data_IF_266698099753
#
_entry.id   IF_266698099753
#
_cell.length_a   1.000
_cell.length_b   1.000
_cell.length_c   1.000
_cell.angle_alpha   90.00
_cell.angle_beta   90.00
_cell.angle_gamma   90.00
#
_symmetry.space_group_name_H-M   'P 1'
#
loop_
_entity.id
_entity.type
_entity.pdbx_description
1 polymer ?
#
# COMPACT_ATOMS: atom_id res chain seq x y z
N UNK A 1 -26.73 52.22 -22.20
CA UNK A 1 -26.01 52.83 -20.60
C UNK A 1 -25.02 52.15 -20.21
N UNK A 2 -24.45 52.97 -19.60
CA UNK A 2 -22.91 52.75 -18.61
C UNK A 2 -23.46 52.07 -17.51
N UNK A 3 -22.83 51.30 -16.83
CA UNK A 3 -22.99 50.98 -14.93
C UNK A 3 -23.42 51.96 -14.76
N UNK A 4 -22.44 53.18 -14.82
CA UNK A 4 -22.50 54.53 -13.90
C UNK A 4 -23.97 54.97 -14.47
N UNK A 5 -24.19 54.95 -14.84
CA UNK A 5 -25.58 55.48 -15.75
C UNK A 5 -27.17 54.82 -14.97
N UNK A 6 -26.94 53.92 -14.22
CA UNK A 6 -27.73 52.90 -13.96
C UNK A 6 -28.11 53.54 -12.09
N UNK A 7 -26.29 53.79 -11.35
CA UNK A 7 -26.49 53.96 -10.29
C UNK A 7 -26.20 55.23 -10.09
N UNK A 8 -26.57 56.16 -11.07
CA UNK A 8 -26.77 57.57 -11.06
C UNK A 8 -28.49 57.46 -10.82
N UNK A 9 -29.10 56.66 -11.58
CA UNK A 9 -30.67 57.01 -11.49
C UNK A 9 -31.18 55.87 -10.24
N UNK A 10 -30.92 55.23 -9.68
CA UNK A 10 -31.17 54.65 -8.29
C UNK A 10 -30.67 55.54 -6.99
N UNK A 11 -29.49 56.20 -7.22
CA UNK A 11 -29.10 57.12 -6.23
C UNK A 11 -30.31 58.58 -6.60
N UNK A 12 -30.50 59.32 -7.64
CA UNK A 12 -31.59 60.18 -7.86
C UNK A 12 -32.86 60.07 -6.88
N UNK A 13 -33.81 58.42 -7.50
CA UNK A 13 -34.70 57.50 -6.76
C UNK A 13 -35.08 57.60 -4.78
N UNK A 14 -33.35 56.97 -4.48
CA UNK A 14 -33.21 57.15 -3.13
C UNK A 14 -33.13 58.53 -2.67
N UNK A 15 -32.33 59.88 -3.01
CA UNK A 15 -32.77 61.21 -1.98
C UNK A 15 -34.04 61.14 -2.69
N UNK A 16 -34.74 61.34 -3.71
CA UNK A 16 -36.14 61.72 -3.65
C UNK A 16 -37.41 60.65 -2.85
N UNK A 17 -37.17 59.73 -2.90
CA UNK A 17 -37.68 58.70 -1.53
C UNK A 17 -37.40 59.41 -0.20
N UNK A 18 -36.02 59.79 0.38
CA UNK A 18 -35.79 60.03 1.43
C UNK A 18 -36.39 61.88 1.32
N UNK A 19 -36.69 62.66 0.90
CA UNK A 19 -37.00 63.51 1.07
C UNK A 19 -38.47 63.22 1.37
N UNK A 20 -39.46 62.40 0.16
CA UNK A 20 -41.07 62.41 0.36
C UNK A 20 -40.93 61.57 1.87
N UNK A 21 -40.63 61.09 2.32
CA UNK A 21 -40.44 60.37 3.43
C UNK A 21 -40.46 61.25 4.51
N UNK A 22 -39.38 62.17 5.00
CA UNK A 22 -39.29 63.33 5.63
C UNK A 22 -40.64 64.10 5.39
N UNK A 23 -41.37 64.62 4.73
CA UNK A 23 -42.28 64.91 4.15
C UNK A 23 -43.53 64.31 5.25
N UNK A 24 -43.58 62.90 4.62
CA UNK A 24 -44.77 61.97 5.21
C UNK A 24 -44.67 61.90 6.64
N UNK A 25 -43.29 62.03 7.38
CA UNK A 25 -42.88 61.79 8.91
C UNK A 25 -43.19 63.31 9.71
N UNK A 26 -43.31 64.44 9.03
CA UNK A 26 -43.64 65.48 9.92
C UNK A 26 -44.58 66.31 10.38
N UNK A 27 -45.73 65.29 10.00
CA UNK A 27 -47.19 65.47 10.55
C UNK A 27 -47.96 64.47 11.49
N UNK A 28 -48.34 64.88 12.57
CA UNK A 28 -48.31 64.24 14.09
C UNK A 28 -49.57 63.15 13.97
N UNK A 29 -50.49 63.93 12.82
CA UNK A 29 -51.84 62.87 12.91
C UNK A 29 -51.96 62.17 11.31
N UNK A 30 -51.83 61.11 11.37
CA UNK A 30 -51.85 61.49 9.60
C UNK A 30 -53.00 59.96 9.88
N UNK A 31 -53.53 60.12 8.51
CA UNK A 31 -54.75 58.94 7.88
C UNK A 31 -53.78 57.91 7.52
N UNK A 32 -54.58 56.40 7.47
CA UNK A 32 -54.13 55.34 7.73
C UNK A 32 -53.46 54.90 5.98
N UNK A 33 -53.85 55.74 5.09
CA UNK A 33 -53.32 55.52 3.87
C UNK A 33 -52.22 56.17 3.77
N UNK A 34 -52.03 56.96 4.58
CA UNK A 34 -50.36 58.01 4.33
C UNK A 34 -49.44 56.97 5.15
N UNK A 35 -49.77 56.59 6.32
CA UNK A 35 -48.67 55.27 6.51
C UNK A 35 -48.77 54.27 6.14
N UNK A 36 -49.69 53.57 5.28
CA UNK A 36 -49.57 52.68 4.42
C UNK A 36 -47.99 52.93 3.22
N UNK A 37 -48.55 54.55 2.60
CA UNK A 37 -47.81 55.11 1.83
C UNK A 37 -46.13 55.54 1.92
N UNK A 38 -46.30 56.02 3.42
CA UNK A 38 -45.11 55.78 4.16
C UNK A 38 -43.90 54.58 4.26
N UNK A 39 -44.65 53.47 4.81
CA UNK A 39 -44.28 52.17 5.13
C UNK A 39 -43.73 51.40 3.17
N UNK A 40 -44.78 51.64 2.36
CA UNK A 40 -44.00 50.93 1.01
C UNK A 40 -43.24 52.01 0.12
N UNK A 41 -42.72 53.02 0.30
CA UNK A 41 -41.95 53.73 -0.14
C UNK A 41 -40.70 53.47 0.91
N UNK A 42 -40.74 53.49 2.47
CA UNK A 42 -39.48 52.73 3.17
C UNK A 42 -38.77 51.22 2.51
N UNK A 43 -40.16 50.50 2.21
CA UNK A 43 -39.59 49.57 1.76
C UNK A 43 -38.79 48.59 0.49
N UNK A 44 -39.56 50.13 -0.36
CA UNK A 44 -38.76 50.19 -1.50
C UNK A 44 -37.58 50.87 -1.58
N UNK A 45 -37.54 51.95 -0.30
CA UNK A 45 -36.08 52.61 -0.51
C UNK A 45 -34.73 51.80 0.15
N UNK A 46 -35.01 50.61 0.98
CA UNK A 46 -34.33 49.48 1.45
C UNK A 46 -34.01 48.78 0.43
N UNK A 47 -34.99 48.07 -0.28
CA UNK A 47 -34.74 47.32 -1.70
C UNK A 47 -33.54 48.27 -2.53
N UNK A 48 -33.75 49.28 -3.02
CA UNK A 48 -32.61 49.96 -3.65
C UNK A 48 -31.81 50.40 -3.24
N UNK A 49 -31.59 50.53 -2.33
CA UNK A 49 -30.25 50.73 -0.85
C UNK A 49 -29.36 49.47 -1.46
N UNK A 50 -30.02 48.55 -0.89
CA UNK A 50 -29.29 47.14 -1.23
C UNK A 50 -29.21 46.51 -2.21
N UNK A 51 -29.97 47.21 -3.72
CA UNK A 51 -29.34 47.07 -5.13
C UNK A 51 -28.21 47.84 -5.55
N UNK A 52 -28.20 49.02 -4.87
CA UNK A 52 -27.06 50.18 -5.28
C UNK A 52 -25.87 49.63 -4.32
N UNK A 53 -25.77 48.84 -3.15
CA UNK A 53 -24.53 48.50 -2.52
C UNK A 53 -24.03 47.53 -3.31
N UNK A 54 -24.90 46.24 -3.96
CA UNK A 54 -24.54 45.36 -4.58
C UNK A 54 -23.99 45.65 -6.36
N UNK A 55 -24.54 47.01 -6.82
CA UNK A 55 -24.29 47.00 -8.14
C UNK A 55 -22.40 48.15 -8.04
N UNK A 56 -22.75 48.39 -6.85
CA UNK A 56 -21.04 49.15 -6.52
C UNK A 56 -19.88 48.12 -6.38
N UNK A 57 -20.37 46.96 -5.74
CA UNK A 57 -19.24 45.64 -5.27
C UNK A 57 -19.11 44.92 -6.58
N UNK A 58 -20.01 45.02 -7.82
CA UNK A 58 -20.34 43.94 -8.37
C UNK A 58 -19.64 43.90 -9.92
N UNK A 59 -19.38 42.83 -10.17
CA UNK A 59 -18.41 42.96 -11.88
C UNK A 59 -19.49 42.98 -12.74
N UNK A 60 -19.68 44.33 -13.98
CA UNK A 60 -20.03 44.61 -14.99
C UNK A 60 -20.34 43.48 -15.83
N UNK A 61 -19.59 42.57 -15.89
CA UNK A 61 -19.62 41.87 -17.11
C UNK A 61 -20.99 40.21 -17.07
N UNK A 62 -21.25 40.07 -16.08
CA UNK A 62 -21.97 39.46 -15.15
C UNK A 62 -23.43 39.64 -16.26
N UNK A 63 -24.07 38.19 -16.27
CA UNK A 63 -25.34 38.10 -16.92
C UNK A 63 -26.52 38.88 -16.30
N UNK A 64 -26.77 39.16 -15.01
CA UNK A 64 -27.50 39.79 -14.26
C UNK A 64 -27.61 41.15 -14.17
N UNK A 65 -26.53 41.71 -14.34
CA UNK A 65 -26.35 42.99 -14.48
C UNK A 65 -27.41 43.43 -16.04
N UNK A 66 -27.37 43.05 -17.06
CA UNK A 66 -28.51 43.38 -18.11
C UNK A 66 -29.77 42.95 -17.68
N UNK A 67 -30.21 42.63 -16.70
CA UNK A 67 -31.63 42.92 -16.10
C UNK A 67 -31.54 44.16 -15.28
N UNK A 68 -30.36 44.32 -14.36
CA UNK A 68 -30.60 45.74 -13.78
C UNK A 68 -30.56 46.60 -14.98
N UNK A 69 -30.23 46.70 -16.02
CA UNK A 69 -30.02 47.67 -17.34
C UNK A 69 -31.37 47.77 -17.75
N UNK A 70 -32.60 46.97 -17.54
CA UNK A 70 -33.98 47.14 -17.79
C UNK A 70 -35.07 47.90 -16.81
N UNK A 71 -34.35 47.87 -15.70
CA UNK A 71 -34.97 48.98 -14.65
C UNK A 71 -34.89 50.57 -15.12
N UNK A 72 -33.46 50.54 -15.74
CA UNK A 72 -33.37 52.13 -15.63
C UNK A 72 -33.09 52.65 -16.84
N UNK A 73 -34.15 51.87 -17.78
CA UNK A 73 -34.15 52.51 -19.46
C UNK A 73 -34.85 53.47 -19.39
N UNK A 74 -34.74 54.62 -20.31
CA UNK A 74 -36.06 55.79 -20.49
C UNK A 74 -37.14 55.05 -20.37
N UNK A 75 -38.56 55.89 -19.66
CA UNK A 75 -39.45 55.53 -19.12
C UNK A 75 -39.59 53.92 -18.56
N UNK A 76 -38.92 53.42 -18.35
CA UNK A 76 -39.08 52.07 -18.00
C UNK A 76 -39.35 52.21 -15.94
N UNK A 77 -39.29 51.14 -15.07
CA UNK A 77 -39.47 51.16 -13.94
C UNK A 77 -39.10 52.17 -12.83
N UNK A 78 -37.87 52.11 -13.32
CA UNK A 78 -37.48 53.07 -11.95
C UNK A 78 -37.63 54.69 -12.41
N UNK A 79 -37.52 55.30 -13.82
CA UNK A 79 -38.06 56.38 -14.28
C UNK A 79 -39.78 56.55 -14.07
N UNK A 80 -40.38 55.63 -14.26
CA UNK A 80 -41.71 55.85 -13.69
C UNK A 80 -41.99 56.00 -12.38
N UNK A 81 -40.95 55.41 -11.67
CA UNK A 81 -41.69 55.34 -10.03
C UNK A 81 -40.77 56.86 -9.36
N UNK A 82 -39.90 57.09 -10.09
CA UNK A 82 -39.30 58.61 -9.75
C UNK A 82 -40.22 60.22 -10.42
N UNK A 83 -41.04 59.98 -11.86
CA UNK A 83 -41.77 60.38 -11.81
C UNK A 83 -43.26 60.45 -10.99
N UNK A 84 -43.51 58.81 -10.21
CA UNK A 84 -44.16 59.18 -9.42
C UNK A 84 -44.49 59.95 -8.15
N UNK A 85 -42.94 59.68 -7.62
CA UNK A 85 -42.38 60.06 -6.54
C UNK A 85 -42.44 61.34 -6.76
N UNK A 86 -41.98 62.14 -7.52
CA UNK A 86 -42.15 63.82 -8.11
C UNK A 86 -43.46 64.31 -8.36
N UNK A 87 -44.40 63.61 -8.35
CA UNK A 87 -45.36 63.74 -8.72
C UNK A 87 -46.37 63.98 -7.01
N UNK A 88 -45.90 62.77 -6.35
CA UNK A 88 -46.46 62.83 -5.08
C UNK A 88 -46.00 63.94 -4.14
N UNK A 89 -44.63 64.32 -4.45
CA UNK A 89 -44.04 65.66 -3.77
C UNK A 89 -44.54 66.77 -4.05
N UNK A 90 -44.51 66.70 -5.33
CA UNK A 90 -44.94 68.26 -5.72
C UNK A 90 -46.55 68.54 -4.79
N UNK A 91 -47.49 67.71 -5.15
CA UNK A 91 -49.09 67.23 -3.84
C UNK A 91 -48.61 67.25 -3.14
N UNK A 92 -48.05 67.14 -2.39
CA UNK A 92 -47.56 66.71 -1.42
C UNK A 92 -47.30 68.34 -0.63
N UNK A 93 -46.37 68.71 -1.09
CA UNK A 93 -45.64 70.22 -1.09
C UNK A 93 -47.15 71.70 -1.48
N UNK A 94 -47.62 71.01 -2.13
CA UNK A 94 -48.88 72.30 -2.33
C UNK A 94 -49.69 72.30 -1.41
N UNK A 95 -50.10 70.91 -0.82
CA UNK A 95 -51.29 70.73 0.58
C UNK A 95 -50.40 71.11 1.77
N UNK A 96 -48.94 71.49 2.01
CA UNK A 96 -48.43 72.44 2.98
C UNK A 96 -48.57 73.60 2.76
N UNK A 97 -49.05 74.34 1.79
CA UNK A 97 -49.40 75.84 1.17
C UNK A 97 -50.67 76.20 1.69
N UNK A 98 -51.87 75.25 2.28
CA UNK A 98 -53.30 74.96 2.88
C UNK A 98 -52.52 74.70 3.80
N UNK A 99 -53.00 75.29 4.82
CA UNK A 99 -52.50 75.40 6.53
C UNK A 99 -53.08 73.88 6.98
N UNK A 100 -52.94 73.40 8.49
CA UNK A 100 -53.84 72.26 8.97
C UNK A 100 -54.66 71.59 8.95
N UNK A 101 -56.10 72.68 8.93
CA UNK A 101 -57.07 71.92 8.06
C UNK A 101 -57.51 71.67 6.61
N UNK A 102 -56.58 72.10 5.71
CA UNK A 102 -56.70 71.64 4.29
C UNK A 102 -55.92 70.27 3.98
N UNK A 103 -54.79 70.35 4.97
CA UNK A 103 -53.54 68.93 4.66
C UNK A 103 -54.67 67.53 4.89
N UNK A 104 -55.46 67.21 5.84
CA UNK A 104 -56.22 66.45 5.55
C UNK A 104 -57.66 66.09 4.80
N UNK A 105 -58.00 67.37 4.38
CA UNK A 105 -58.82 67.54 3.26
C UNK A 105 -58.21 67.34 2.01
N UNK A 106 -56.92 67.76 1.63
CA UNK A 106 -56.87 66.82 0.54
C UNK A 106 -55.97 65.77 0.10
N UNK A 107 -56.06 65.44 0.99
CA UNK A 107 -55.82 63.47 1.11
C UNK A 107 -56.78 62.58 0.82
N UNK A 108 -58.05 62.98 1.65
CA UNK A 108 -59.50 62.72 1.43
C UNK A 108 -59.70 62.94 -0.07
N UNK A 109 -59.91 63.09 -0.72
CA UNK A 109 -59.74 63.93 -2.85
C UNK A 109 -58.69 62.84 -3.14
N UNK A 110 -57.52 61.97 -2.84
CA UNK A 110 -56.79 61.80 -3.99
C UNK A 110 -56.23 60.33 -3.84
N UNK A 111 -57.09 59.61 -3.10
CA UNK A 111 -57.24 57.87 -2.60
C UNK A 111 -57.16 57.01 -4.18
N UNK A 112 -58.12 57.46 -4.72
CA UNK A 112 -57.76 56.70 -6.08
C UNK A 112 -56.09 56.88 -7.19
N UNK A 113 -55.34 57.98 -6.33
CA UNK A 113 -54.31 58.51 -6.75
C UNK A 113 -53.06 57.58 -6.55
N UNK A 114 -53.59 57.43 -5.21
CA UNK A 114 -52.59 57.10 -3.78
C UNK A 114 -52.45 55.18 -4.01
N UNK A 115 -53.57 54.86 -4.40
CA UNK A 115 -53.66 53.30 -4.86
C UNK A 115 -52.89 53.19 -6.14
N UNK A 116 -53.03 53.82 -7.23
CA UNK A 116 -52.51 54.40 -8.17
C UNK A 116 -50.55 53.88 -8.02
N UNK A 117 -50.26 54.65 -7.30
CA UNK A 117 -49.04 54.83 -6.95
C UNK A 117 -48.40 53.59 -6.13
N UNK A 118 -49.26 53.15 -5.16
CA UNK A 118 -49.10 51.69 -4.08
C UNK A 118 -49.18 50.88 -5.09
N UNK A 119 -50.06 50.91 -6.69
CA UNK A 119 -49.73 49.39 -7.19
C UNK A 119 -48.45 50.10 -7.94
N UNK A 120 -48.19 50.58 -8.57
CA UNK A 120 -46.16 50.88 -9.61
C UNK A 120 -45.57 50.24 -8.11
N UNK A 121 -45.76 50.79 -7.03
CA UNK A 121 -44.43 50.64 -5.57
C UNK A 121 -44.53 49.24 -5.65
N UNK A 122 -45.51 48.28 -5.41
CA UNK A 122 -45.26 46.81 -5.24
C UNK A 122 -44.70 46.12 -6.73
N UNK A 123 -44.90 46.17 -7.66
CA UNK A 123 -44.66 46.30 -9.02
C UNK A 123 -43.21 46.43 -9.26
N UNK A 124 -42.58 48.15 -8.73
CA UNK A 124 -41.15 47.64 -8.69
C UNK A 124 -40.43 46.62 -7.87
N UNK A 125 -41.15 46.94 -6.64
CA UNK A 125 -41.09 46.13 -5.45
C UNK A 125 -40.28 44.15 -5.80
N UNK A 126 -41.63 43.82 -6.30
CA UNK A 126 -41.73 42.65 -6.81
C UNK A 126 -40.25 42.24 -7.97
N UNK A 127 -40.59 43.37 -9.17
CA UNK A 127 -38.61 43.23 -9.80
C UNK A 127 -37.54 43.31 -9.53
N UNK A 128 -37.61 44.31 -8.28
CA UNK A 128 -36.14 44.16 -7.19
C UNK A 128 -35.91 42.79 -6.78
N UNK A 129 -36.69 42.50 -5.95
CA UNK A 129 -37.23 41.14 -5.40
C UNK A 129 -36.31 39.88 -6.43
N UNK A 130 -36.69 40.08 -8.05
CA UNK A 130 -36.60 38.81 -8.27
C UNK A 130 -35.14 39.08 -8.75
N UNK A 131 -34.61 40.13 -9.19
CA UNK A 131 -33.03 41.18 -9.02
C UNK A 131 -31.93 40.28 -8.21
N UNK A 132 -32.67 40.13 -6.81
CA UNK A 132 -31.50 39.92 -5.31
C UNK A 132 -31.96 38.70 -5.52
N UNK A 133 -32.79 37.51 -5.78
CA UNK A 133 -32.73 36.42 -5.13
C UNK A 133 -32.14 35.38 -6.50
N UNK A 134 -31.60 36.41 -7.68
CA UNK A 134 -31.05 35.47 -9.05
C UNK A 134 -30.32 35.19 -7.86
N UNK A 135 -29.31 36.27 -7.36
CA UNK A 135 -28.00 35.53 -6.40
C UNK A 135 -27.46 34.51 -5.14
N UNK A 136 -28.69 34.23 -4.50
CA UNK A 136 -28.53 33.02 -3.55
C UNK A 136 -28.55 31.54 -4.55
N UNK A 137 -28.83 31.58 -5.56
CA UNK A 137 -28.75 30.44 -6.57
C UNK A 137 -27.00 30.21 -7.03
N UNK A 138 -26.39 31.40 -7.29
CA UNK A 138 -25.24 31.49 -7.53
C UNK A 138 -24.39 30.77 -6.67
N UNK A 139 -24.23 31.42 -5.63
CA UNK A 139 -23.77 31.22 -4.17
C UNK A 139 -23.81 29.49 -3.87
N UNK A 140 -25.22 29.13 -3.86
CA UNK A 140 -25.34 27.52 -3.95
C UNK A 140 -24.42 26.62 -4.84
N UNK A 141 -24.75 27.40 -5.83
CA UNK A 141 -23.56 26.90 -7.10
C UNK A 141 -22.38 27.17 -7.04
N UNK A 142 -21.93 27.89 -6.59
CA UNK A 142 -20.38 27.88 -5.84
C UNK A 142 -19.75 26.80 -4.77
N UNK A 143 -20.55 26.85 -4.18
CA UNK A 143 -21.29 25.89 -2.85
C UNK A 143 -20.46 24.72 -3.45
N UNK A 144 -21.44 24.32 -4.20
CA UNK A 144 -21.69 22.86 -4.51
C UNK A 144 -20.74 22.63 -5.59
N UNK A 145 -20.34 22.98 -6.03
CA UNK A 145 -18.48 22.92 -7.14
C UNK A 145 -17.40 22.63 -5.80
N UNK A 146 -17.61 23.67 -4.95
CA UNK A 146 -16.79 23.74 -3.95
C UNK A 146 -16.30 22.54 -3.11
N UNK A 147 -17.75 22.13 -3.07
CA UNK A 147 -17.63 20.56 -2.08
C UNK A 147 -17.96 19.31 -2.85
N UNK A 148 -17.85 19.60 -4.28
CA UNK A 148 -17.32 18.51 -5.22
C UNK A 148 -15.51 18.13 -5.32
N UNK A 149 -15.36 19.64 -5.61
CA UNK A 149 -13.70 19.62 -5.38
C UNK A 149 -13.34 18.93 -4.57
N UNK A 150 -13.69 19.20 -3.18
CA UNK A 150 -13.34 18.38 -1.42
C UNK A 150 -13.79 16.85 -1.62
N UNK A 151 -14.99 16.91 -2.69
CA UNK A 151 -14.99 15.17 -2.67
C UNK A 151 -14.40 14.45 -3.33
N UNK A 152 -13.72 15.21 -4.96
CA UNK A 152 -12.67 14.49 -5.23
C UNK A 152 -11.79 14.04 -4.50
N UNK A 153 -11.13 15.28 -3.89
CA UNK A 153 -9.63 15.05 -3.32
C UNK A 153 -9.82 14.26 -1.77
N UNK A 154 -10.47 13.74 -0.87
CA UNK A 154 -10.89 12.74 -0.52
C UNK A 154 -10.02 11.46 -0.47
N UNK A 155 -10.44 11.07 -1.80
CA UNK A 155 -9.83 9.66 -1.81
C UNK A 155 -8.31 9.46 -2.46
N UNK A 156 -8.10 10.59 -2.70
CA UNK A 156 -6.72 11.05 -3.08
C UNK A 156 -5.89 11.10 -1.78
N UNK A 157 -6.21 11.87 -0.54
CA UNK A 157 -5.67 12.06 0.34
C UNK A 157 -5.76 10.96 1.35
N UNK A 158 -6.83 10.23 1.09
CA UNK A 158 -6.85 8.62 1.95
C UNK A 158 -6.05 7.96 1.46
N UNK A 159 -5.82 7.95 -0.29
CA UNK A 159 -4.78 7.05 -0.03
C UNK A 159 -3.26 6.93 -0.13
N UNK A 160 -2.99 8.49 -0.44
CA UNK A 160 -2.21 9.02 -0.02
C UNK A 160 -1.56 8.31 2.10
N UNK A 161 -2.30 8.86 2.63
CA UNK A 161 -2.65 8.16 4.10
C UNK A 161 -2.14 6.87 4.31
N UNK A 162 -2.51 6.06 3.40
CA UNK A 162 -2.76 4.81 3.72
C UNK A 162 -1.28 4.36 3.18
N UNK A 163 -0.97 4.84 2.41
CA UNK A 163 0.33 4.77 1.22
C UNK A 163 1.95 4.78 3.12
N UNK A 164 1.63 6.21 3.34
CA UNK A 164 2.82 6.73 4.30
C UNK A 164 2.29 5.51 5.63
N UNK A 165 1.18 5.32 5.75
CA UNK A 165 0.92 4.63 6.88
C UNK A 165 1.74 3.09 6.03
N UNK A 166 0.98 2.40 5.96
CA UNK A 166 1.61 1.15 5.21
C UNK A 166 3.07 1.23 5.34
N UNK A 167 3.68 2.37 4.73
CA UNK A 167 5.32 2.58 4.50
C UNK A 167 6.05 2.60 6.26
N UNK A 168 5.16 3.49 6.97
CA UNK A 168 5.85 3.19 8.29
C UNK A 168 5.74 2.03 8.81
N UNK A 169 4.59 1.32 8.68
CA UNK A 169 4.43 0.05 9.22
C UNK A 169 5.66 -1.24 8.89
N UNK A 170 6.13 -1.14 7.49
CA UNK A 170 6.61 -2.06 6.61
C UNK A 170 8.30 -1.46 7.26
N UNK A 171 8.68 -0.47 7.31
CA UNK A 171 9.65 -0.25 7.64
C UNK A 171 9.99 -0.44 9.59
N UNK A 172 8.73 0.12 10.04
CA UNK A 172 9.07 -0.89 11.74
C UNK A 172 8.82 -2.41 11.79
N UNK A 173 8.22 -3.22 10.79
CA UNK A 173 8.03 -4.36 10.81
C UNK A 173 9.68 -4.49 10.24
N UNK A 174 10.81 -3.96 9.23
CA UNK A 174 11.77 -4.28 9.08
C UNK A 174 12.76 -4.50 9.91
N UNK A 175 12.90 -3.66 10.92
CA UNK A 175 13.83 -3.00 11.86
C UNK A 175 13.54 -3.90 13.14
N UNK A 176 11.95 -4.43 13.60
CA UNK A 176 12.05 -5.69 14.31
C UNK A 176 12.80 -6.62 13.82
N UNK A 177 12.24 -7.29 12.52
CA UNK A 177 12.56 -8.32 12.12
C UNK A 177 14.57 -8.38 12.57
N UNK A 178 15.37 -7.06 11.60
CA UNK A 178 17.01 -7.23 12.25
C UNK A 178 17.26 -7.08 13.55
N UNK A 179 16.21 -6.97 14.28
CA UNK A 179 16.64 -7.12 15.71
C UNK A 179 16.23 -8.01 16.28
N UNK A 180 15.92 -9.06 16.01
CA UNK A 180 15.62 -10.32 16.16
C UNK A 180 16.93 -11.25 16.05
N UNK A 181 16.99 -10.91 14.96
CA UNK A 181 18.02 -11.56 13.83
C UNK A 181 18.85 -11.23 12.64
N UNK A 182 19.92 -10.70 12.54
CA UNK A 182 20.74 -10.52 11.63
C UNK A 182 20.57 -11.56 10.54
N UNK A 183 20.84 -12.61 11.09
CA UNK A 183 20.76 -14.08 9.80
C UNK A 183 19.96 -13.62 8.55
N UNK A 184 20.17 -14.02 7.41
CA UNK A 184 19.59 -14.18 6.04
C UNK A 184 19.22 -15.31 5.24
N UNK A 185 19.15 -16.43 5.87
CA UNK A 185 19.03 -17.69 5.34
C UNK A 185 18.47 -17.89 3.74
N UNK A 186 16.81 -16.45 3.57
CA UNK A 186 16.18 -16.17 2.68
C UNK A 186 17.17 -15.72 1.18
N UNK A 187 18.32 -15.12 1.76
CA UNK A 187 19.30 -14.66 0.95
C UNK A 187 20.10 -16.02 0.21
N UNK A 188 20.48 -16.69 1.07
CA UNK A 188 21.33 -17.88 0.97
C UNK A 188 19.99 -19.12 0.15
N UNK A 189 19.00 -19.48 0.29
CA UNK A 189 18.22 -20.03 0.07
C UNK A 189 17.90 -19.55 -1.18
N UNK A 190 17.76 -18.50 -1.98
CA UNK A 190 17.98 -17.67 -3.37
C UNK A 190 18.50 -18.22 -3.47
N UNK A 191 20.01 -18.40 -3.23
CA UNK A 191 20.94 -18.19 -3.74
C UNK A 191 21.75 -20.21 -4.57
N UNK A 192 20.94 -20.94 -3.62
CA UNK A 192 21.42 -22.24 -3.64
C UNK A 192 20.43 -22.49 -4.46
N UNK A 193 19.17 -22.11 -4.65
CA UNK A 193 18.34 -22.75 -5.35
C UNK A 193 18.32 -22.21 -6.64
N UNK A 194 19.26 -20.94 -6.92
CA UNK A 194 19.20 -20.38 -8.51
C UNK A 194 20.04 -21.37 -8.87
N UNK A 195 21.19 -22.27 -8.41
CA UNK A 195 22.15 -22.94 -9.06
C UNK A 195 21.72 -24.65 -8.71
N UNK A 196 20.01 -24.80 -8.33
CA UNK A 196 19.77 -25.89 -9.53
C UNK A 196 19.89 -26.31 -10.41
N UNK A 197 20.14 -27.18 -11.01
CA UNK A 197 20.11 -27.64 -12.70
C UNK A 197 18.64 -28.11 -12.58
N UNK A 198 17.78 -27.39 -13.61
CA UNK A 198 16.16 -27.71 -14.30
C UNK A 198 16.47 -29.98 -14.56
N UNK A 199 15.16 -30.17 -13.63
CA UNK A 199 14.70 -31.65 -14.16
C UNK A 199 15.64 -32.55 -12.72
N UNK A 200 16.61 -31.76 -11.61
CA UNK A 200 17.44 -32.44 -10.36
C UNK A 200 16.82 -32.51 -8.96
N UNK A 201 16.77 -33.25 -8.62
CA UNK A 201 16.42 -33.40 -7.36
C UNK A 201 14.89 -34.15 -7.04
N UNK A 202 14.26 -34.46 -8.00
CA UNK A 202 13.01 -35.05 -8.33
C UNK A 202 13.04 -36.51 -7.51
N UNK A 203 13.79 -37.59 -7.23
CA UNK A 203 13.54 -38.08 -6.45
C UNK A 203 14.10 -38.28 -5.36
N UNK A 204 14.06 -37.15 -4.66
CA UNK A 204 13.77 -36.93 -3.48
C UNK A 204 12.39 -36.51 -3.06
N UNK A 205 11.94 -36.05 -3.67
CA UNK A 205 10.44 -35.14 -3.52
C UNK A 205 9.44 -36.35 -3.83
N UNK A 206 9.70 -37.15 -4.44
CA UNK A 206 9.55 -38.71 -4.53
C UNK A 206 9.07 -39.47 -3.78
N UNK A 207 10.09 -39.69 -2.87
CA UNK A 207 10.58 -40.64 -2.04
C UNK A 207 9.50 -40.86 -1.20
N UNK A 208 9.20 -42.18 -0.30
CA UNK A 208 8.06 -42.21 0.38
C UNK A 208 8.30 -41.65 1.66
N UNK A 209 9.62 -41.93 2.32
CA UNK A 209 10.22 -40.90 3.62
C UNK A 209 9.87 -39.51 3.78
N UNK A 210 10.15 -39.25 2.38
CA UNK A 210 9.38 -37.47 2.50
C UNK A 210 7.84 -37.30 2.19
N UNK A 211 7.44 -37.68 1.45
CA UNK A 211 5.62 -38.05 1.37
C UNK A 211 5.32 -38.16 3.22
N UNK A 212 5.67 -39.35 3.83
CA UNK A 212 5.47 -39.57 5.50
C UNK A 212 5.95 -38.79 6.06
N UNK A 213 6.84 -37.56 6.22
CA UNK A 213 7.78 -36.59 6.73
C UNK A 213 6.59 -35.14 7.03
N UNK A 214 6.13 -35.38 5.33
CA UNK A 214 5.15 -34.32 5.25
C UNK A 214 3.95 -34.47 5.66
N UNK A 215 3.15 -35.82 5.74
CA UNK A 215 2.16 -36.09 6.24
C UNK A 215 1.41 -36.50 7.59
N UNK A 216 2.57 -37.01 8.48
CA UNK A 216 2.37 -37.67 9.43
C UNK A 216 2.62 -36.30 10.92
N UNK A 217 1.39 -36.22 11.73
CA UNK A 217 2.23 -35.24 12.61
C UNK A 217 3.93 -35.24 13.17
N UNK A 218 3.81 -34.35 13.50
CA UNK A 218 5.18 -34.92 14.01
C UNK A 218 6.43 -35.36 13.66
N UNK A 219 6.32 -35.29 12.24
CA UNK A 219 7.18 -36.16 11.85
C UNK A 219 8.61 -35.64 11.58
N UNK A 220 9.72 -36.83 11.56
CA UNK A 220 10.72 -36.59 11.20
C UNK A 220 11.76 -36.66 10.47
N UNK A 221 12.15 -36.47 9.87
CA UNK A 221 13.11 -37.07 8.37
C UNK A 221 14.76 -36.87 8.62
N UNK A 222 15.66 -37.42 8.66
CA UNK A 222 17.26 -37.85 8.89
C UNK A 222 17.58 -37.85 7.74
N UNK A 223 18.68 -36.87 6.87
CA UNK A 223 18.59 -37.15 5.77
C UNK A 223 20.68 -37.50 5.53
N UNK A 224 20.93 -38.00 5.90
CA UNK A 224 22.58 -38.11 6.02
C UNK A 224 23.03 -38.45 4.68
N UNK A 225 24.60 -38.52 4.48
CA UNK A 225 25.16 -38.22 3.13
C UNK A 225 27.04 -38.24 3.30
N UNK A 226 27.45 -38.53 2.53
CA UNK A 226 28.69 -38.03 2.06
C UNK A 226 28.80 -36.59 1.96
N UNK A 227 30.08 -36.21 2.12
CA UNK A 227 30.66 -35.05 1.49
C UNK A 227 30.27 -34.85 0.33
N UNK A 228 29.91 -33.80 -0.44
CA UNK A 228 29.35 -33.48 -1.79
C UNK A 228 28.45 -34.26 -2.13
N UNK A 229 27.41 -35.15 -1.87
CA UNK A 229 26.07 -35.87 -1.88
C UNK A 229 25.39 -35.03 -2.24
N UNK A 230 25.65 -33.18 -2.12
CA UNK A 230 24.59 -32.76 -2.65
C UNK A 230 23.15 -32.53 -1.24
N UNK A 231 23.42 -32.54 -0.16
CA UNK A 231 22.77 -32.29 1.42
C UNK A 231 22.09 -30.84 1.27
N UNK A 232 23.04 -30.42 0.94
CA UNK A 232 22.33 -28.91 1.08
C UNK A 232 21.70 -28.47 -0.05
N UNK A 233 21.69 -29.01 -1.58
CA UNK A 233 20.66 -29.04 -2.49
C UNK A 233 19.54 -30.03 -1.83
N UNK A 234 19.39 -30.79 -1.44
CA UNK A 234 17.90 -31.68 -0.96
C UNK A 234 17.21 -30.68 -0.08
N UNK A 235 18.29 -29.36 0.99
CA UNK A 235 17.36 -29.17 2.33
C UNK A 235 16.88 -28.23 1.17
N UNK A 236 17.46 -27.13 0.31
CA UNK A 236 16.98 -26.34 -0.59
C UNK A 236 15.69 -26.89 -1.83
N UNK A 237 15.55 -28.03 -2.26
CA UNK A 237 14.85 -28.16 -2.77
C UNK A 237 13.60 -28.78 -2.07
N UNK A 238 13.85 -29.25 -0.63
CA UNK A 238 12.52 -28.95 0.37
C UNK A 238 12.12 -27.90 0.93
N UNK A 239 12.98 -27.45 1.42
CA UNK A 239 12.52 -25.72 1.19
C UNK A 239 11.69 -25.16 0.63
N UNK A 240 12.07 -25.23 -1.19
CA UNK A 240 11.39 -24.55 -2.36
C UNK A 240 9.54 -25.11 -2.46
N UNK A 241 10.02 -26.65 -2.20
CA UNK A 241 8.59 -27.48 -2.38
C UNK A 241 7.65 -27.20 -1.05
N UNK A 242 8.19 -26.65 -0.18
CA UNK A 242 7.42 -26.63 0.99
C UNK A 242 7.03 -25.16 0.78
N UNK A 243 7.61 -24.05 0.67
CA UNK A 243 6.95 -22.68 0.40
C UNK A 243 5.90 -22.25 -0.38
N UNK A 244 6.52 -23.12 -1.88
CA UNK A 244 5.57 -22.91 -2.62
C UNK A 244 4.13 -23.88 -2.15
N UNK A 245 3.94 -25.27 -1.68
CA UNK A 245 2.66 -25.76 -1.04
C UNK A 245 2.22 -25.03 0.19
N UNK A 246 2.93 -24.60 0.70
CA UNK A 246 2.47 -23.73 2.33
C UNK A 246 1.86 -22.27 2.21
N UNK A 247 1.91 -21.24 0.69
CA UNK A 247 1.67 -20.14 0.51
C UNK A 247 0.26 -19.45 0.47
N UNK A 248 -1.18 -20.35 0.47
CA UNK A 248 -1.93 -20.31 1.36
C UNK A 248 -2.79 -21.26 2.25
N UNK A 249 -1.34 -21.52 2.93
CA UNK A 249 -2.37 -22.79 4.29
C UNK A 249 -1.91 -21.65 5.50
N UNK A 250 -2.29 -22.37 6.60
CA UNK A 250 -2.09 -22.63 7.92
C UNK A 250 -0.53 -23.05 8.28
N UNK A 251 -0.11 -22.98 7.64
CA UNK A 251 1.30 -23.88 8.25
C UNK A 251 2.29 -22.81 7.70
N UNK A 252 3.69 -23.20 8.69
CA UNK A 252 4.62 -22.13 8.99
C UNK A 252 6.10 -23.20 8.29
N UNK A 253 6.78 -22.27 7.75
CA UNK A 253 8.53 -22.78 6.77
C UNK A 253 9.33 -21.90 7.39
N UNK A 254 10.47 -22.70 8.32
CA UNK A 254 11.66 -22.00 8.58
C UNK A 254 12.99 -22.96 8.52
N UNK A 255 13.77 -22.54 8.14
CA UNK A 255 14.74 -23.26 8.03
C UNK A 255 16.65 -22.85 7.85
N UNK A 256 17.44 -23.75 8.60
CA UNK A 256 19.08 -23.12 9.32
C UNK A 256 19.48 -23.50 8.33
N UNK A 257 20.59 -22.86 7.69
CA UNK A 257 21.84 -23.53 6.82
C UNK A 257 22.73 -23.05 8.08
N UNK A 258 23.33 -24.52 8.87
CA UNK A 258 24.57 -24.87 9.44
C UNK A 258 26.20 -24.17 8.85
N UNK A 259 26.87 -23.37 9.06
CA UNK A 259 27.86 -22.81 8.56
C UNK A 259 29.53 -23.00 9.69
N UNK A 260 29.96 -24.06 9.25
CA UNK A 260 31.29 -24.18 10.64
C UNK A 260 32.07 -22.75 10.36
N UNK A 261 32.05 -21.77 9.59
CA UNK A 261 32.80 -21.05 9.73
C UNK A 261 32.00 -19.75 10.70
N UNK A 262 30.99 -19.79 10.60
CA UNK A 262 30.01 -18.72 11.73
C UNK A 262 29.86 -19.23 12.91
N UNK A 263 29.85 -18.47 14.44
CA UNK A 263 29.53 -18.79 15.43
C UNK A 263 28.19 -19.16 15.82
N UNK A 264 27.90 -19.93 15.61
CA UNK A 264 26.00 -19.91 15.41
C UNK A 264 26.01 -20.82 16.99
N UNK A 265 25.33 -19.82 17.83
CA UNK A 265 24.90 -20.55 18.71
C UNK A 265 23.50 -20.72 18.69
N UNK A 266 22.53 -21.71 20.03
CA UNK A 266 21.68 -21.92 19.95
C UNK A 266 20.52 -20.58 20.15
N UNK A 267 20.61 -19.70 20.15
CA UNK A 267 19.97 -18.61 20.89
C UNK A 267 19.63 -18.02 19.23
N UNK A 268 21.05 -17.56 18.56
CA UNK A 268 21.13 -17.14 16.58
C UNK A 268 19.83 -18.21 16.05
N UNK A 269 20.10 -19.37 16.55
CA UNK A 269 19.26 -20.21 15.69
C UNK A 269 17.91 -20.19 15.84
N UNK A 270 17.80 -20.60 16.73
CA UNK A 270 16.20 -20.16 17.48
C UNK A 270 15.62 -18.96 16.41
N UNK A 271 15.98 -17.39 17.16
CA UNK A 271 15.72 -16.30 16.49
C UNK A 271 16.01 -16.34 15.00
N UNK A 272 16.69 -16.85 14.53
CA UNK A 272 16.23 -17.05 12.73
C UNK A 272 15.14 -17.55 12.77
N UNK A 273 14.75 -18.73 13.40
CA UNK A 273 13.11 -19.47 13.06
C UNK A 273 11.95 -18.58 13.46
N UNK A 274 12.17 -17.71 14.62
CA UNK A 274 11.37 -17.03 15.14
C UNK A 274 11.34 -16.02 13.91
N UNK A 275 12.10 -15.31 13.32
CA UNK A 275 12.62 -14.08 11.97
C UNK A 275 11.95 -14.80 10.86
N UNK A 276 11.73 -16.05 10.61
CA UNK A 276 11.71 -16.23 9.25
C UNK A 276 9.64 -16.83 9.39
N UNK A 277 9.70 -17.25 10.63
CA UNK A 277 7.88 -17.30 11.29
C UNK A 277 7.16 -16.39 10.55
N UNK A 278 7.76 -15.49 11.44
CA UNK A 278 7.18 -14.25 11.49
C UNK A 278 7.02 -13.33 10.37
N UNK A 279 7.49 -13.07 9.61
CA UNK A 279 8.01 -12.78 8.21
C UNK A 279 7.41 -13.49 6.96
N UNK A 280 7.28 -14.89 7.54
CA UNK A 280 5.96 -15.47 6.78
C UNK A 280 4.46 -15.06 6.66
N UNK A 281 4.40 -14.41 7.97
CA UNK A 281 2.92 -14.28 8.72
C UNK A 281 2.81 -13.21 9.31
N UNK A 282 3.05 -11.93 8.78
CA UNK A 282 3.32 -10.67 9.67
C UNK A 282 1.88 -10.38 10.92
N UNK A 283 0.49 -11.26 10.75
CA UNK A 283 -0.53 -11.13 11.52
C UNK A 283 0.18 -12.01 13.15
N UNK A 284 1.50 -12.53 13.47
CA UNK A 284 2.16 -13.14 14.61
C UNK A 284 3.01 -12.57 15.10
N UNK A 285 3.14 -11.24 14.51
CA UNK A 285 5.02 -10.67 14.97
C UNK A 285 4.41 -9.83 16.58
N UNK A 286 3.37 -9.79 16.94
CA UNK A 286 2.47 -9.78 18.17
C UNK A 286 3.43 -9.74 19.31
N UNK A 287 3.51 -11.13 19.58
CA UNK A 287 4.69 -11.47 20.82
C UNK A 287 5.81 -11.08 21.03
N UNK A 288 6.80 -10.83 19.49
CA UNK A 288 7.84 -10.23 19.07
C UNK A 288 7.76 -9.21 19.41
N UNK A 289 6.47 -8.27 19.02
CA UNK A 289 6.49 -6.52 19.38
C UNK A 289 6.60 -5.89 20.55
N UNK A 290 6.03 -7.50 21.51
CA UNK A 290 6.07 -7.49 23.44
C UNK A 290 7.88 -7.30 23.66
N UNK A 291 8.09 -8.18 23.17
CA UNK A 291 9.79 -8.65 23.16
C UNK A 291 10.23 -7.90 23.39
N UNK A 292 10.42 -6.96 22.32
CA UNK A 292 11.35 -5.83 21.61
C UNK A 292 10.86 -4.61 22.41
N UNK A 293 9.74 -4.49 23.29
CA UNK A 293 9.36 -3.45 23.93
C UNK A 293 9.90 -3.64 25.07
N UNK A 294 9.90 -5.27 25.75
CA UNK A 294 10.45 -5.16 26.94
C UNK A 294 12.29 -4.75 26.95
N UNK A 295 13.12 -4.94 25.93
CA UNK A 295 14.11 -4.75 25.67
C UNK A 295 14.30 -3.57 25.43
N UNK A 296 14.20 -2.81 24.36
CA UNK A 296 14.00 -1.57 23.71
C UNK A 296 14.09 -0.78 24.88
N UNK A 297 13.32 -0.64 25.72
CA UNK A 297 13.23 0.16 27.10
C UNK A 297 14.43 0.22 27.67
N UNK A 298 15.20 -0.64 27.89
CA UNK A 298 16.30 -1.15 28.49
C UNK A 298 17.55 -1.38 28.15
N UNK A 299 17.91 -1.14 26.85
CA UNK A 299 19.18 -1.31 25.91
C UNK A 299 19.38 -2.94 26.06
N UNK A 300 18.88 -3.60 25.89
CA UNK A 300 19.28 -5.18 26.36
C UNK A 300 18.72 -6.10 25.42
N UNK A 301 19.66 -7.01 24.90
CA UNK A 301 19.61 -8.13 24.04
C UNK A 301 18.56 -9.23 25.08
N UNK A 302 17.52 -10.01 24.08
CA UNK A 302 16.70 -10.78 24.56
C UNK A 302 17.47 -12.45 24.66
N UNK A 303 17.14 -13.27 26.31
CA UNK A 303 18.30 -14.27 26.53
C UNK A 303 17.77 -15.55 25.50
N UNK A 304 18.36 -16.55 25.58
CA UNK A 304 17.94 -17.62 24.78
C UNK A 304 16.28 -17.89 25.42
N UNK A 305 16.04 -17.79 26.74
CA UNK A 305 14.53 -18.54 27.18
C UNK A 305 13.15 -17.58 26.95
N UNK A 306 14.14 -16.32 26.51
CA UNK A 306 13.31 -14.82 26.09
C UNK A 306 12.39 -15.30 24.49
N UNK A 307 13.46 -15.40 23.53
CA UNK A 307 13.34 -16.27 21.95
C UNK A 307 12.64 -17.41 22.27
N UNK A 308 13.18 -18.66 23.19
CA UNK A 308 12.21 -19.61 23.41
C UNK A 308 10.53 -19.80 23.30
N UNK A 309 10.74 -19.07 24.46
CA UNK A 309 9.60 -18.93 25.04
C UNK A 309 8.53 -17.81 24.19
N UNK A 310 8.83 -16.61 23.55
CA UNK A 310 8.50 -15.59 22.35
C UNK A 310 8.24 -16.81 21.00
N UNK A 311 8.90 -17.75 20.75
CA UNK A 311 9.13 -18.65 20.02
C UNK A 311 7.42 -19.78 19.89
N UNK A 312 7.37 -20.19 21.38
CA UNK A 312 6.20 -20.89 21.73
C UNK A 312 4.57 -20.04 21.03
N UNK A 313 4.70 -19.02 21.73
CA UNK A 313 3.83 -17.88 21.70
C UNK A 313 3.56 -17.97 20.04
N UNK A 314 4.47 -17.71 19.03
CA UNK A 314 4.59 -17.50 18.06
C UNK A 314 3.81 -19.04 17.05
N UNK A 315 4.24 -19.96 17.51
CA UNK A 315 3.73 -21.18 17.11
C UNK A 315 2.24 -21.76 17.21
N UNK A 316 1.89 -20.64 18.28
CA UNK A 316 0.11 -21.38 18.12
C UNK A 316 -0.49 -20.90 17.28
N UNK A 317 -0.20 -19.54 16.57
CA UNK A 317 -0.57 -19.41 15.34
C UNK A 317 -0.56 -20.11 14.09
N UNK A 318 -0.31 -21.16 14.01
CA UNK A 318 0.15 -22.39 13.14
C UNK A 318 -0.34 -23.65 13.37
N UNK A 319 -1.17 -24.40 12.37
CA UNK A 319 -1.50 -25.40 12.32
C UNK A 319 -0.12 -26.40 12.82
N UNK A 320 0.29 -26.79 11.66
CA UNK A 320 1.92 -27.06 11.84
C UNK A 320 2.75 -26.17 11.41
N UNK A 321 4.09 -26.47 11.69
CA UNK A 321 5.35 -25.73 11.44
C UNK A 321 6.03 -27.04 10.86
N UNK A 322 6.93 -26.44 9.36
CA UNK A 322 8.45 -27.23 9.08
C UNK A 322 9.69 -26.65 9.25
N UNK A 323 10.34 -27.23 9.71
CA UNK A 323 11.76 -26.58 10.27
C UNK A 323 12.87 -27.78 9.53
N UNK A 324 13.56 -27.08 8.34
CA UNK A 324 14.60 -27.91 7.75
C UNK A 324 15.70 -27.42 8.37
N UNK A 325 16.52 -28.35 8.64
CA UNK A 325 18.29 -27.63 9.37
C UNK A 325 19.14 -28.51 7.90
N UNK A 326 20.08 -27.53 7.81
CA UNK A 326 20.76 -28.21 6.85
C UNK A 326 22.37 -28.00 7.27
N UNK A 327 22.90 -29.31 7.14
CA UNK A 327 24.50 -29.94 7.28
C UNK A 327 24.80 -29.32 8.74
N UNK A 328 23.85 -30.40 10.11
CA UNK A 328 23.97 -30.06 11.22
C UNK A 328 24.93 -30.78 11.98
N UNK A 329 25.85 -31.38 11.13
CA UNK A 329 26.88 -31.65 11.85
C UNK A 329 28.22 -30.57 11.68
N UNK A 330 27.50 -29.08 10.97
CA UNK A 330 28.92 -27.98 10.94
C UNK A 330 28.31 -26.88 11.68
N UNK A 331 27.37 -27.42 12.63
CA UNK A 331 26.82 -26.96 13.62
C UNK A 331 27.84 -26.93 15.16
N UNK A 332 28.34 -25.75 14.61
CA UNK A 332 30.10 -26.67 16.46
C UNK A 332 29.11 -26.68 17.92
N UNK A 333 29.77 -28.14 18.05
CA UNK A 333 29.25 -28.66 19.76
C UNK A 333 30.26 -28.65 20.19
N UNK A 334 31.33 -27.46 20.26
CA UNK A 334 32.32 -26.99 21.36
C UNK A 334 31.84 -26.87 23.06
N UNK A 335 30.52 -26.30 22.72
CA UNK A 335 29.66 -25.71 24.14
C UNK A 335 28.56 -26.91 24.13
N UNK A 336 27.92 -27.43 23.06
CA UNK A 336 26.89 -28.44 23.83
C UNK A 336 25.56 -27.43 23.17
N UNK A 337 26.29 -26.71 22.19
CA UNK A 337 25.05 -25.68 21.60
C UNK A 337 24.24 -26.57 20.74
N UNK A 338 24.65 -27.16 19.59
CA UNK A 338 23.81 -28.63 18.99
C UNK A 338 23.26 -29.46 19.87
N UNK A 339 23.42 -29.95 20.60
CA UNK A 339 22.78 -30.88 21.29
C UNK A 339 21.66 -30.04 22.29
N UNK A 340 21.82 -28.52 22.64
CA UNK A 340 20.63 -27.63 23.10
C UNK A 340 20.20 -27.49 22.24
N UNK A 341 20.26 -26.61 21.27
CA UNK A 341 19.02 -26.46 20.26
C UNK A 341 18.38 -27.57 19.57
N UNK A 342 18.83 -29.10 19.50
CA UNK A 342 17.88 -30.58 19.54
C UNK A 342 17.34 -30.61 20.30
N UNK A 343 17.28 -30.05 21.37
CA UNK A 343 16.86 -30.33 22.75
C UNK A 343 15.81 -29.43 22.80
N UNK A 344 15.74 -27.86 22.78
CA UNK A 344 14.51 -27.08 22.52
C UNK A 344 13.64 -26.99 21.47
N UNK A 345 13.95 -28.19 20.33
CA UNK A 345 13.29 -28.81 19.29
C UNK A 345 12.46 -29.40 19.72
N UNK A 346 12.91 -30.55 20.27
CA UNK A 346 12.24 -31.42 21.18
C UNK A 346 11.76 -31.06 21.59
N UNK A 347 11.52 -30.00 22.62
CA UNK A 347 10.32 -29.52 23.67
C UNK A 347 9.29 -28.57 23.18
N UNK A 348 9.75 -27.79 21.73
CA UNK A 348 8.72 -27.31 21.24
C UNK A 348 7.80 -28.70 20.60
N UNK A 349 8.46 -29.43 20.24
CA UNK A 349 7.40 -30.52 19.22
C UNK A 349 6.14 -31.36 20.42
N UNK A 350 7.24 -31.44 21.51
CA UNK A 350 5.94 -32.04 22.42
C UNK A 350 4.90 -31.52 22.73
N UNK A 351 4.83 -30.08 22.80
CA UNK A 351 3.25 -29.38 22.57
C UNK A 351 2.71 -28.68 21.06
N UNK A 352 3.21 -28.98 20.57
CA UNK A 352 3.15 -28.06 19.01
C UNK A 352 3.44 -29.43 17.41
N UNK A 353 2.88 -29.06 16.99
CA UNK A 353 3.13 -29.96 15.39
C UNK A 353 3.81 -29.34 14.98
N UNK A 354 5.36 -29.65 15.23
CA UNK A 354 6.53 -29.60 13.87
C UNK A 354 7.11 -30.59 13.30
N UNK A 355 7.10 -30.39 12.02
CA UNK A 355 7.86 -31.22 11.48
C UNK A 355 9.09 -30.83 10.80
N UNK A 356 9.59 -31.93 11.61
CA UNK A 356 11.73 -31.52 11.24
C UNK A 356 12.21 -32.18 10.55
N UNK A 357 13.25 -31.74 9.30
CA UNK A 357 14.19 -32.49 8.43
C UNK A 357 15.34 -31.79 8.59
N UNK A 358 16.19 -33.07 8.69
CA UNK A 358 17.37 -32.39 9.09
C UNK A 358 18.35 -32.90 8.51
N UNK A 359 19.88 -32.29 7.69
CA UNK A 359 20.50 -33.09 6.79
C UNK A 359 22.32 -33.29 7.66
N UNK A 360 23.14 -34.71 7.51
CA UNK A 360 24.13 -34.45 8.34
C UNK A 360 25.02 -35.59 7.74
N UNK A 361 26.22 -35.35 7.81
CA UNK A 361 27.23 -36.35 7.79
C UNK A 361 26.55 -37.39 8.63
N UNK A 362 27.42 -38.57 7.93
CA UNK A 362 27.58 -40.22 9.11
C UNK A 362 28.02 -39.77 10.16
N UNK A 363 27.74 -39.35 11.14
CA UNK A 363 28.38 -38.92 12.53
C UNK A 363 27.08 -39.63 13.94
N UNK A 364 28.31 -40.85 14.25
CA UNK A 364 27.34 -41.82 15.52
C UNK A 364 26.70 -40.46 16.35
N UNK A 365 27.16 -39.88 17.04
CA UNK A 365 26.53 -39.18 17.89
C UNK A 365 25.04 -38.24 17.42
N UNK A 366 25.24 -37.81 15.90
CA UNK A 366 23.89 -37.19 15.17
C UNK A 366 22.50 -38.08 15.13
N UNK A 367 23.36 -39.63 14.59
CA UNK A 367 22.96 -40.31 13.87
C UNK A 367 21.33 -41.22 15.15
N UNK A 368 22.52 -41.04 16.14
CA UNK A 368 21.83 -41.49 17.99
C UNK A 368 20.58 -40.99 18.30
N UNK A 369 20.76 -39.48 17.84
CA UNK A 369 19.77 -38.05 17.82
C UNK A 369 18.32 -38.41 17.12
N UNK A 370 18.94 -39.02 16.21
CA UNK A 370 17.67 -39.45 14.85
C UNK A 370 17.85 -40.95 14.98
N UNK A 371 17.96 -41.87 15.87
CA UNK A 371 18.02 -43.36 15.75
C UNK A 371 16.51 -44.39 15.16
N UNK A 372 15.30 -43.49 16.07
CA UNK A 372 13.95 -43.76 15.69
C UNK A 372 13.03 -43.54 14.81
N UNK A 373 14.03 -42.21 14.12
CA UNK A 373 13.05 -41.61 12.78
C UNK A 373 13.05 -41.66 11.61
N UNK A 374 12.68 -41.65 10.39
CA UNK A 374 13.02 -42.10 9.04
C UNK A 374 14.23 -41.83 8.71
N UNK A 375 14.85 -42.64 7.79
CA UNK A 375 16.34 -42.21 6.95
C UNK A 375 16.17 -42.15 5.61
N UNK A 376 16.52 -41.11 5.03
CA UNK A 376 16.69 -41.20 3.52
C UNK A 376 17.86 -40.63 3.34
N UNK A 377 18.67 -41.77 2.92
CA UNK A 377 20.25 -41.48 2.66
C UNK A 377 20.38 -40.65 1.13
N UNK A 378 21.20 -39.28 1.29
CA UNK A 378 21.27 -38.66 0.00
C UNK A 378 22.27 -38.98 -0.51
N UNK A 379 22.51 -39.56 -1.90
CA UNK A 379 23.41 -40.11 -3.15
C UNK A 379 22.95 -39.47 -4.31
N UNK A 380 24.28 -39.07 -4.82
CA UNK A 380 23.99 -38.77 -6.18
C UNK A 380 23.53 -39.82 -7.06
N UNK A 381 22.24 -39.46 -7.88
CA UNK A 381 21.78 -40.03 -8.69
C UNK A 381 22.37 -40.26 -10.03
N UNK A 382 22.58 -41.34 -10.60
CA UNK A 382 23.27 -41.36 -12.22
C UNK A 382 22.62 -40.27 -13.12
N UNK A 383 21.01 -40.49 -12.74
CA UNK A 383 20.61 -39.62 -13.97
C UNK A 383 20.57 -38.03 -13.37
N UNK A 384 20.55 -37.61 -12.16
CA UNK A 384 20.68 -35.84 -11.91
C UNK A 384 22.19 -35.95 -11.86
N UNK A 385 23.29 -36.54 -11.82
CA UNK A 385 23.87 -36.68 -11.95
C UNK A 385 24.53 -36.20 -13.74
N UNK A 386 23.64 -37.23 -14.60
CA UNK A 386 23.81 -36.95 -15.75
C UNK A 386 23.27 -35.95 -16.61
N UNK A 387 21.86 -35.14 -15.54
CA UNK A 387 21.17 -34.27 -16.26
C UNK A 387 21.55 -32.93 -15.96
N UNK A 388 22.81 -33.01 -14.49
CA UNK A 388 23.53 -31.61 -14.53
C UNK A 388 24.38 -31.52 -15.20
N UNK A 389 25.57 -32.59 -15.45
CA UNK A 389 26.53 -32.54 -16.78
C UNK A 389 25.90 -32.07 -17.74
N UNK A 390 25.25 -32.59 -17.93
CA UNK A 390 24.39 -31.79 -19.86
C UNK A 390 24.19 -30.84 -19.61
N UNK A 391 23.55 -30.03 -18.31
CA UNK A 391 23.50 -28.50 -18.20
C UNK A 391 24.78 -27.52 -18.39
N UNK A 392 25.83 -28.51 -17.39
CA UNK A 392 27.28 -27.34 -17.72
C UNK A 392 27.70 -27.47 -18.92
N UNK A 393 27.55 -28.33 -19.94
CA UNK A 393 28.55 -28.34 -21.07
C UNK A 393 28.81 -27.21 -21.47
N UNK A 394 27.65 -26.07 -21.61
CA UNK A 394 28.25 -24.50 -21.86
C UNK A 394 29.71 -24.18 -21.56
N UNK A 395 30.25 -24.56 -20.02
CA UNK A 395 31.05 -24.49 -19.75
C UNK A 395 32.30 -25.36 -19.89
N UNK A 396 32.44 -25.69 -20.73
CA UNK A 396 33.17 -26.75 -21.48
C UNK A 396 34.13 -26.19 -22.12
N UNK A 397 35.36 -26.72 -22.92
CA UNK A 397 36.41 -25.54 -24.30
C UNK A 397 35.06 -25.85 -25.57
N UNK A 398 35.20 -25.37 -26.41
CA UNK A 398 34.88 -25.35 -27.81
C UNK A 398 35.10 -26.40 -28.44
N UNK A 399 36.15 -27.02 -27.93
CA UNK A 399 36.09 -28.51 -28.72
C UNK A 399 35.47 -29.53 -28.43
N UNK A 400 35.23 -29.67 -27.25
CA UNK A 400 33.98 -30.26 -26.64
C UNK A 400 32.89 -30.34 -26.82
N UNK A 401 32.86 -28.96 -26.95
CA UNK A 401 30.53 -28.04 -27.18
C UNK A 401 30.58 -28.60 -28.63
N UNK A 402 31.59 -28.58 -29.48
CA UNK A 402 31.24 -28.66 -31.04
C UNK A 402 31.17 -30.27 -31.64
N UNK A 403 31.30 -31.07 -30.48
CA UNK A 403 31.86 -32.65 -30.92
C UNK A 403 30.30 -33.67 -29.96
N UNK A 404 29.50 -33.99 -30.43
CA UNK A 404 29.04 -34.99 -29.65
C UNK A 404 29.20 -36.11 -29.25
N UNK A 405 30.18 -36.67 -30.03
CA UNK A 405 30.84 -38.18 -29.58
C UNK A 405 31.83 -37.84 -27.98
N UNK A 406 32.41 -36.61 -28.10
CA UNK A 406 33.21 -35.92 -27.07
C UNK A 406 32.33 -35.69 -25.19
N UNK A 407 31.40 -34.91 -26.03
CA UNK A 407 30.05 -34.59 -24.65
C UNK A 407 29.40 -36.15 -24.24
N UNK A 408 29.57 -36.89 -25.48
CA UNK A 408 29.00 -38.18 -24.73
C UNK A 408 29.93 -38.89 -24.13
N UNK A 409 31.41 -39.25 -24.24
CA UNK A 409 32.41 -39.36 -23.32
C UNK A 409 32.69 -38.98 -22.57
N UNK A 410 32.70 -37.40 -22.38
CA UNK A 410 32.62 -36.76 -20.91
C UNK A 410 31.59 -36.83 -19.93
N UNK A 411 30.37 -37.25 -20.45
CA UNK A 411 29.26 -37.33 -19.20
C UNK A 411 29.52 -38.64 -19.24
N UNK A 412 29.58 -39.97 -19.47
CA UNK A 412 29.77 -41.06 -19.03
C UNK A 412 30.84 -41.49 -18.47
N UNK A 413 32.23 -41.00 -18.47
CA UNK A 413 33.68 -40.60 -17.48
C UNK A 413 33.14 -40.43 -16.62
N UNK A 414 32.25 -39.31 -16.55
CA UNK A 414 32.29 -38.06 -15.01
C UNK A 414 31.21 -38.70 -14.16
N UNK A 415 30.04 -39.53 -14.89
CA UNK A 415 29.12 -40.72 -14.10
C UNK A 415 29.78 -41.72 -13.70
N UNK A 416 30.93 -42.34 -14.24
CA UNK A 416 31.20 -43.34 -13.44
C UNK A 416 32.39 -43.06 -12.48
N UNK A 417 32.60 -41.91 -12.90
CA UNK A 417 33.62 -41.26 -11.74
C UNK A 417 32.91 -40.88 -10.50
N UNK A 418 32.01 -40.41 -10.40
CA UNK A 418 30.80 -39.55 -9.65
C UNK A 418 30.00 -40.51 -8.35
N UNK A 419 31.15 -41.68 -7.60
CA UNK A 419 31.49 -42.08 -6.55
C UNK A 419 29.91 -41.63 -5.53
N UNK A 420 28.65 -41.33 -6.02
CA UNK A 420 27.64 -40.49 -4.94
C UNK A 420 27.99 -39.34 -4.56
N UNK A 421 29.22 -39.09 -5.20
CA UNK A 421 29.42 -37.15 -4.70
C UNK A 421 29.47 -36.08 -6.00
N UNK A 422 28.42 -34.98 -6.22
CA UNK A 422 28.66 -34.27 -7.05
C UNK A 422 29.61 -33.29 -6.85
N UNK A 423 30.52 -33.22 -5.63
CA UNK A 423 31.40 -32.47 -5.69
C UNK A 423 33.10 -32.08 -6.02
N UNK A 424 32.92 -33.33 -6.95
CA UNK A 424 33.92 -34.07 -7.70
C UNK A 424 34.00 -33.03 -8.57
N UNK A 425 33.04 -32.72 -9.44
CA UNK A 425 33.43 -31.23 -10.63
C UNK A 425 33.84 -29.92 -10.59
N UNK A 426 33.23 -29.60 -8.98
CA UNK A 426 33.57 -28.04 -8.65
C UNK A 426 35.33 -28.22 -8.60
N UNK A 427 35.70 -29.10 -7.53
CA UNK A 427 37.50 -29.32 -7.42
C UNK A 427 37.76 -29.66 -8.61
N UNK A 428 37.43 -30.12 -9.69
CA UNK A 428 37.96 -30.22 -11.33
C UNK A 428 38.42 -28.56 -11.57
N UNK A 429 37.38 -27.52 -11.25
CA UNK A 429 37.99 -26.11 -11.33
C UNK A 429 39.65 -25.65 -10.82
N UNK A 430 39.47 -26.47 -9.86
CA UNK A 430 41.10 -25.47 -9.38
C UNK A 430 42.04 -26.72 -9.51
N UNK A 431 42.15 -27.84 -10.25
CA UNK A 431 43.19 -28.64 -10.47
C UNK A 431 42.78 -28.44 -12.02
N UNK A 432 42.41 -27.51 -12.87
CA UNK A 432 42.61 -27.29 -14.54
C UNK A 432 43.93 -27.54 -15.02
N UNK A 433 44.95 -27.97 -14.59
CA UNK A 433 45.59 -28.40 -15.56
C UNK A 433 46.02 -29.81 -15.17
N UNK A 434 46.82 -30.58 -14.50
CA UNK A 434 46.86 -31.98 -13.69
C UNK A 434 45.46 -33.18 -14.16
N UNK A 435 44.05 -32.83 -13.57
CA UNK A 435 43.08 -33.50 -13.49
C UNK A 435 42.56 -33.60 -14.67
N UNK A 436 42.82 -33.03 -15.53
CA UNK A 436 42.10 -32.88 -16.70
C UNK A 436 43.24 -33.33 -17.31
N UNK A 437 44.31 -33.18 -17.74
CA UNK A 437 45.73 -34.02 -18.31
C UNK A 437 45.70 -35.49 -18.08
N UNK A 438 45.16 -35.83 -16.61
CA UNK A 438 45.22 -37.04 -15.97
C UNK A 438 44.36 -37.85 -16.96
N UNK A 439 43.48 -37.64 -16.55
CA UNK A 439 41.93 -38.06 -17.58
C UNK A 439 41.67 -37.91 -18.97
N UNK A 440 42.60 -36.86 -19.31
CA UNK A 440 42.63 -36.89 -20.86
C UNK A 440 44.06 -37.66 -21.48
N UNK A 441 45.08 -37.85 -20.75
CA UNK A 441 46.04 -38.91 -21.23
C UNK A 441 45.21 -39.94 -21.25
N UNK A 442 44.04 -40.84 -20.16
CA UNK A 442 43.90 -42.02 -20.29
C UNK A 442 42.68 -41.97 -21.18
N UNK A 443 41.78 -41.15 -21.60
CA UNK A 443 40.88 -41.14 -22.81
C UNK A 443 42.06 -40.92 -24.09
N UNK A 444 42.67 -40.29 -24.26
CA UNK A 444 43.38 -40.19 -25.07
C UNK A 444 44.41 -41.34 -25.44
N UNK A 445 44.61 -41.79 -24.69
CA UNK A 445 45.38 -43.28 -24.31
C UNK A 445 44.47 -44.31 -24.74
N UNK A 446 43.30 -44.64 -24.44
CA UNK A 446 42.18 -45.12 -25.05
C UNK A 446 41.36 -44.70 -26.13
N UNK A 447 41.14 -43.79 -26.68
CA UNK A 447 40.95 -43.05 -28.19
C UNK A 447 41.84 -43.17 -29.36
N UNK A 448 42.78 -43.71 -29.09
CA UNK A 448 44.10 -43.65 -30.08
C UNK A 448 44.67 -45.24 -29.91
N UNK A 449 44.19 -46.31 -28.72
CA UNK A 449 43.98 -47.59 -29.11
C UNK A 449 42.90 -48.25 -29.83
N UNK A 450 41.97 -47.56 -29.83
CA UNK A 450 40.68 -47.72 -30.63
C UNK A 450 40.65 -47.78 -32.28
N UNK A 451 41.31 -46.32 -31.95
CA UNK A 451 42.05 -45.96 -33.50
C UNK A 451 42.80 -46.52 -34.45
N UNK A 452 43.19 -47.79 -33.37
CA UNK A 452 44.64 -48.45 -34.13
C UNK A 452 44.23 -49.47 -34.61
N UNK A 453 43.37 -50.12 -33.86
CA UNK A 453 42.44 -51.44 -34.12
C UNK A 453 41.53 -51.52 -35.32
N UNK A 454 40.74 -50.40 -35.19
CA UNK A 454 40.12 -49.86 -37.03
C UNK A 454 40.53 -49.94 -37.55
N UNK A 455 41.91 -50.00 -37.85
CA UNK A 455 43.16 -50.08 -39.08
C UNK A 455 43.69 -51.32 -39.56
N UNK A 456 43.63 -52.27 -38.94
CA UNK A 456 44.04 -53.34 -38.46
C UNK A 456 42.87 -54.71 -38.84
N UNK A 457 41.76 -54.51 -39.32
CA UNK A 457 40.72 -55.42 -39.80
C UNK A 457 40.05 -54.15 -40.82
#
# INVERSE_FOLDING_TARGET
>A
MDPLSVTASIIAVLQLSAKVLGYLNDVKDAPKDRAQCAIEISNLYNLLFNLRVRIEEGDPLKPWYTSIRALAIENGPLDQFKQALETLKAKITDGIRLGKAGQALVWKFKKQEVDGFLGQTERLKSLVGIALELDHLKLSQAIKDDTNVTRTQLPILQSGVDKIQQGQDDAKHYRLMEWISPTDYPAQQSDIIKRKQEGTGQWFLDAPEVARWQGEAKGTLFCPGIPGAGKTMVAAIAVDHLLKSTHNSSHGVAYVYCNYKEEQDTSSMLAAILKQLVQGRPSTAAPVERLHQQHATRGTTPSLEDIFSTLRDVLTNYTAVYVVIDALDECQNSNGARSQFLAKLKDLRAVRDIRLMATSRFIPEIEDAFREDPRLEVKASKEDVERFVAGQMYRLPRCIQRDSALQGIVREKIVEAVDGMYACWSTCRATSAYVLLGFFSLACTSIHFKTRERRKT
#
